data_IF_568067979851
#
_entry.id   IF_568067979851
#
_cell.length_a   1.000
_cell.length_b   1.000
_cell.length_c   1.000
_cell.angle_alpha   90.00
_cell.angle_beta   90.00
_cell.angle_gamma   90.00
#
_symmetry.space_group_name_H-M   'P 1'
#
loop_
_entity.id
_entity.type
_entity.pdbx_description
1 polymer ?
#
# COMPACT_ATOMS: atom_id res chain seq x y z
N UNK A 1 4.73 12.14 -0.81
CA UNK A 1 5.47 11.65 -1.56
C UNK A 1 6.62 11.13 -1.54
N UNK A 2 7.14 9.92 -1.95
CA UNK A 2 8.44 9.35 -1.57
C UNK A 2 9.50 9.37 -2.44
N UNK A 3 10.97 9.38 -2.35
CA UNK A 3 11.70 9.59 -3.28
C UNK A 3 11.78 8.71 -4.53
N UNK A 4 11.59 7.50 -4.28
CA UNK A 4 11.54 6.48 -5.23
C UNK A 4 10.31 5.88 -5.50
N UNK A 5 10.54 5.32 -7.13
CA UNK A 5 9.68 4.76 -7.49
C UNK A 5 9.71 3.78 -8.16
N UNK A 6 8.76 2.45 -8.75
CA UNK A 6 8.72 1.05 -9.22
C UNK A 6 8.22 1.24 -10.62
N UNK A 7 8.81 0.12 -11.17
CA UNK A 7 8.46 -0.38 -12.51
C UNK A 7 7.15 -0.60 -12.92
N UNK A 8 6.22 -0.52 -12.40
CA UNK A 8 4.93 -0.66 -11.99
C UNK A 8 4.19 1.00 -12.37
N UNK A 9 4.81 1.58 -11.03
CA UNK A 9 5.00 3.10 -11.20
C UNK A 9 5.25 4.01 -11.90
N UNK A 10 6.31 3.84 -12.72
CA UNK A 10 6.91 4.27 -14.26
C UNK A 10 6.24 3.36 -15.19
N UNK A 11 5.36 2.74 -15.52
CA UNK A 11 4.70 1.70 -16.77
C UNK A 11 6.04 1.18 -17.15
N UNK A 12 7.11 1.13 -16.81
CA UNK A 12 8.11 0.10 -17.66
C UNK A 12 7.33 -1.58 -17.52
N UNK A 13 6.88 -1.98 -16.56
CA UNK A 13 6.05 -2.80 -16.02
C UNK A 13 4.74 -3.28 -16.05
N UNK A 14 3.61 -3.77 -16.83
CA UNK A 14 2.35 -3.53 -17.04
C UNK A 14 1.96 -4.45 -15.56
N UNK A 15 0.32 -4.00 -15.28
CA UNK A 15 -0.02 -3.95 -13.91
C UNK A 15 -1.21 -5.53 -14.68
N UNK A 16 -1.41 -6.65 -14.43
CA UNK A 16 -2.11 -7.59 -14.45
C UNK A 16 -3.41 -7.31 -14.72
N UNK A 17 -4.43 -7.82 -15.48
CA UNK A 17 -5.53 -7.73 -15.58
C UNK A 17 -6.44 -9.02 -15.25
N UNK A 18 -7.43 -9.21 -14.50
CA UNK A 18 -7.98 -10.73 -13.96
C UNK A 18 -8.50 -11.30 -15.44
N UNK A 19 -8.79 -12.34 -15.74
CA UNK A 19 -9.49 -12.96 -16.72
C UNK A 19 -10.61 -14.08 -16.06
N UNK A 20 -11.69 -13.52 -16.10
CA UNK A 20 -12.85 -14.34 -15.58
C UNK A 20 -12.84 -14.18 -13.90
N UNK A 21 -12.65 -15.28 -13.59
CA UNK A 21 -13.39 -15.33 -11.74
C UNK A 21 -11.90 -15.23 -11.32
N UNK A 22 -10.67 -15.06 -12.15
CA UNK A 22 -9.45 -15.13 -11.16
C UNK A 22 -9.33 -14.23 -10.23
N UNK A 23 -8.19 -14.38 -9.44
CA UNK A 23 -7.69 -13.98 -8.30
C UNK A 23 -5.89 -13.59 -8.78
N UNK A 24 -5.82 -11.95 -8.99
CA UNK A 24 -4.65 -12.03 -9.48
C UNK A 24 -3.32 -11.22 -8.11
N UNK A 25 -2.83 -11.88 -7.80
CA UNK A 25 -1.85 -11.55 -6.49
C UNK A 25 -0.68 -10.78 -7.36
N UNK A 26 0.02 -8.94 -7.23
CA UNK A 26 0.72 -8.39 -7.30
C UNK A 26 1.74 -7.58 -5.98
N UNK A 27 3.14 -8.52 -6.01
CA UNK A 27 3.65 -8.07 -5.24
C UNK A 27 4.52 -6.82 -5.80
N UNK A 28 3.97 -5.47 -5.26
CA UNK A 28 4.77 -4.19 -5.51
C UNK A 28 5.90 -3.87 -4.35
N UNK A 29 7.43 -3.45 -5.34
CA UNK A 29 8.62 -3.71 -3.89
C UNK A 29 8.81 -2.13 -3.77
N UNK A 30 9.58 -1.61 -3.11
CA UNK A 30 9.57 -0.76 -3.32
C UNK A 30 11.40 -0.11 -1.90
N UNK A 31 11.72 0.24 -2.60
CA UNK A 31 13.27 0.73 -1.37
C UNK A 31 13.14 2.02 -0.83
N UNK A 32 12.54 2.40 0.78
CA UNK A 32 12.46 3.12 1.57
C UNK A 32 14.04 3.88 2.19
N UNK A 33 14.03 5.18 1.77
CA UNK A 33 14.79 6.13 2.30
C UNK A 33 14.24 6.31 3.88
N UNK A 34 15.38 6.44 4.49
CA UNK A 34 15.16 7.11 6.35
C UNK A 34 13.99 8.33 5.83
N UNK A 35 14.35 9.02 4.97
CA UNK A 35 13.63 10.54 5.13
C UNK A 35 11.97 10.07 4.53
N UNK A 36 11.55 8.86 4.09
CA UNK A 36 10.45 8.54 3.48
C UNK A 36 9.72 7.84 4.68
N UNK A 37 10.02 7.80 6.01
CA UNK A 37 9.81 6.82 7.19
C UNK A 37 9.59 7.62 8.28
N UNK A 38 8.81 9.33 8.25
CA UNK A 38 8.74 10.35 9.05
C UNK A 38 7.08 10.06 9.26
N UNK A 39 6.52 10.15 10.63
CA UNK A 39 4.80 10.60 10.59
C UNK A 39 3.78 10.74 9.20
N UNK A 40 3.01 10.54 8.94
CA UNK A 40 2.29 11.03 8.00
C UNK A 40 2.83 11.07 6.64
N UNK A 41 4.26 10.50 6.57
CA UNK A 41 4.90 10.28 5.10
C UNK A 41 3.88 9.29 3.91
N UNK A 42 3.42 9.80 3.06
CA UNK A 42 2.42 9.19 2.22
C UNK A 42 3.09 9.31 0.60
N UNK A 43 3.42 7.57 0.27
CA UNK A 43 3.82 7.70 -1.35
C UNK A 43 2.66 6.44 -2.14
N UNK A 44 3.11 6.32 -3.03
CA UNK A 44 2.66 5.56 -4.10
C UNK A 44 3.31 4.45 -3.90
N UNK A 45 2.74 3.03 -4.02
CA UNK A 45 3.30 2.31 -4.15
C UNK A 45 2.79 0.96 -5.14
N UNK A 46 1.87 0.58 -6.10
CA UNK A 46 1.26 -0.28 -6.11
C UNK A 46 -0.33 0.80 -7.22
N UNK A 47 -0.72 -0.18 -8.21
CA UNK A 47 -1.45 0.48 -9.44
C UNK A 47 -2.55 -0.95 -8.76
N UNK A 48 -4.05 -0.32 -8.30
CA UNK A 48 -4.75 -1.32 -8.53
C UNK A 48 -5.57 -1.19 -9.93
N UNK A 49 -5.46 -1.95 -11.28
CA UNK A 49 -5.94 -1.79 -12.37
C UNK A 49 -7.79 -1.07 -12.50
N UNK A 50 -7.97 -0.57 -13.52
CA UNK A 50 -8.78 0.13 -13.95
C UNK A 50 -10.26 -1.38 -14.17
N UNK A 51 -11.48 -1.18 -13.50
CA UNK A 51 -12.69 -2.20 -13.22
C UNK A 51 -12.06 -3.01 -12.29
N UNK A 52 -10.77 -3.26 -11.19
CA UNK A 52 -10.99 -3.95 -10.82
C UNK A 52 -11.03 -3.40 -9.11
N UNK A 53 -11.03 -4.80 -8.41
CA UNK A 53 -11.89 -4.23 -6.27
C UNK A 53 -10.62 -5.19 -5.89
N UNK A 54 -10.16 -4.83 -4.67
CA UNK A 54 -9.10 -5.21 -4.04
C UNK A 54 -9.81 -6.30 -2.95
N UNK A 55 -9.05 -7.62 -2.87
CA UNK A 55 -9.96 -8.18 -2.08
C UNK A 55 -8.71 -8.67 -0.81
N UNK A 56 -7.15 -8.83 -0.54
CA UNK A 56 -6.74 -8.76 0.32
C UNK A 56 -5.19 -7.85 -0.01
N UNK A 57 -4.73 -7.50 1.24
CA UNK A 57 -3.17 -6.89 1.24
C UNK A 57 -2.82 -7.56 1.80
N UNK A 58 -1.21 -8.03 1.47
CA UNK A 58 0.22 -8.05 2.69
C UNK A 58 0.96 -7.26 2.60
N UNK A 59 1.88 -6.63 3.25
CA UNK A 59 2.69 -5.81 3.67
C UNK A 59 3.74 -6.57 4.14
N UNK A 60 5.27 -6.82 3.68
CA UNK A 60 6.21 -7.43 4.31
C UNK A 60 7.34 -6.34 4.09
N UNK A 61 8.47 -6.15 4.55
CA UNK A 61 9.42 -5.16 4.85
C UNK A 61 10.55 -5.91 5.61
N UNK A 62 11.84 -4.98 5.30
CA UNK A 62 13.12 -5.29 6.01
C UNK A 62 13.11 -4.64 7.21
N UNK A 63 14.03 -5.13 8.43
CA UNK A 63 13.93 -3.86 9.06
C UNK A 63 14.37 -2.20 9.20
N UNK A 64 12.68 -2.17 9.05
CA UNK A 64 13.03 -0.12 8.96
C UNK A 64 12.53 0.61 10.34
N UNK A 65 12.69 -0.23 11.49
CA UNK A 65 12.85 0.46 12.74
C UNK A 65 13.36 -0.42 13.73
N UNK A 66 14.82 0.16 14.11
CA UNK A 66 16.20 -0.87 14.81
C UNK A 66 15.78 -0.50 16.02
N UNK A 67 14.71 0.33 16.31
CA UNK A 67 14.56 0.38 17.57
C UNK A 67 13.59 -0.39 18.86
N UNK A 68 12.73 0.04 19.38
CA UNK A 68 11.23 -0.52 19.95
C UNK A 68 10.17 -0.52 18.57
N UNK A 69 9.77 -1.57 18.98
CA UNK A 69 8.27 -1.77 17.78
C UNK A 69 7.56 -1.01 17.72
N UNK A 70 7.52 0.04 16.65
CA UNK A 70 7.07 1.34 16.84
C UNK A 70 5.98 1.16 15.37
N UNK A 71 6.53 1.34 14.23
CA UNK A 71 6.83 1.81 13.15
C UNK A 71 5.47 0.77 12.63
N UNK A 72 4.24 1.51 11.92
CA UNK A 72 3.06 0.94 11.56
C UNK A 72 2.75 1.65 10.38
N UNK A 73 2.19 1.05 9.24
CA UNK A 73 2.35 1.08 8.26
C UNK A 73 0.84 1.23 7.86
N UNK A 74 -0.29 1.81 6.91
CA UNK A 74 -1.30 1.73 6.44
C UNK A 74 -1.90 2.00 5.09
N UNK A 75 -2.32 1.36 4.12
CA UNK A 75 -2.39 1.17 2.50
C UNK A 75 -3.99 1.51 2.65
N UNK A 76 -4.13 2.01 1.36
CA UNK A 76 -5.31 2.71 0.79
C UNK A 76 -5.40 2.91 -0.55
N UNK A 77 -6.12 3.58 -1.00
CA UNK A 77 -5.66 4.17 -2.68
C UNK A 77 -5.35 5.40 -2.13
N UNK A 78 -4.75 6.02 -2.93
CA UNK A 78 -4.02 7.61 -2.96
C UNK A 78 -4.56 8.40 -3.62
N UNK A 79 -4.44 9.62 -2.63
CA UNK A 79 -5.13 10.82 -3.26
C UNK A 79 -4.83 11.36 -4.11
N UNK A 80 -5.86 12.12 -5.01
CA UNK A 80 -5.24 13.27 -6.43
C UNK A 80 -3.90 14.02 -6.40
N UNK A 81 -3.67 14.44 -4.67
CA UNK A 81 -2.40 15.30 -4.51
C UNK A 81 -1.00 14.12 -4.23
N UNK A 82 -1.34 13.05 -4.40
CA UNK A 82 -0.35 11.93 -3.77
C UNK A 82 0.63 11.90 -2.51
N UNK A 83 -0.63 12.78 -1.74
CA UNK A 83 0.55 13.33 -0.03
C UNK A 83 -0.26 12.11 1.21
N UNK A 84 -1.76 12.20 0.63
CA UNK A 84 -2.78 10.82 1.42
C UNK A 84 -3.28 10.19 1.10
N UNK A 85 -3.74 8.99 1.96
CA UNK A 85 -5.02 8.01 0.97
C UNK A 85 -6.09 8.69 0.96
N UNK A 86 -6.85 8.28 0.23
CA UNK A 86 -8.04 8.78 -0.23
C UNK A 86 -9.16 8.38 0.70
N UNK A 87 -10.27 9.28 1.21
CA UNK A 87 -11.64 8.94 1.69
C UNK A 87 -12.48 9.09 0.93
N UNK A 88 -12.56 8.85 -0.35
CA UNK A 88 -13.77 9.12 -1.31
C UNK A 88 -14.50 7.63 -1.23
N UNK A 89 -15.64 8.00 -1.11
CA UNK A 89 -16.25 6.83 -0.77
C UNK A 89 -16.63 5.17 -1.61
N UNK A 90 -16.21 6.01 -2.69
CA UNK A 90 -16.04 4.77 -4.17
C UNK A 90 -14.51 4.52 -3.97
N UNK A 91 -13.18 4.94 -3.28
CA UNK A 91 -11.72 4.04 -2.88
C UNK A 91 -12.14 3.67 -1.33
N UNK A 92 -13.04 3.18 -0.50
CA UNK A 92 -13.68 2.84 0.47
C UNK A 92 -14.13 3.58 1.91
N UNK A 93 -13.45 4.90 1.75
CA UNK A 93 -14.32 6.00 2.45
C UNK A 93 -12.85 6.18 3.62
N UNK A 94 -11.85 5.48 3.42
CA UNK A 94 -10.94 5.54 4.84
C UNK A 94 -9.60 4.83 4.17
N UNK A 95 -7.81 4.67 4.67
CA UNK A 95 -7.53 3.42 4.57
C UNK A 95 -7.92 2.02 4.76
N UNK A 96 -7.58 0.95 3.75
CA UNK A 96 -7.98 -0.25 4.25
C UNK A 96 -7.49 -0.90 5.10
N UNK A 97 -6.48 -0.82 5.90
CA UNK A 97 -5.97 -1.36 6.92
C UNK A 97 -4.81 -0.72 7.48
N UNK A 98 -3.84 -1.64 8.59
CA UNK A 98 -2.77 -1.29 9.48
C UNK A 98 -2.17 -2.34 9.48
N UNK A 99 -1.14 -2.46 9.02
CA UNK A 99 0.25 -3.46 10.05
C UNK A 99 0.38 -3.32 11.50
N UNK A 100 0.49 -4.43 11.86
CA UNK A 100 1.15 -4.62 13.47
C UNK A 100 2.39 -3.22 13.74
N UNK A 101 2.65 -2.95 14.88
CA UNK A 101 3.89 -2.63 15.19
C UNK A 101 4.83 -3.74 15.02
N UNK A 102 6.18 -3.17 14.26
CA UNK A 102 7.10 -3.89 14.17
C UNK A 102 8.53 -2.98 14.31
N UNK A 103 9.88 -4.47 14.87
CA UNK A 103 10.90 -3.62 14.91
C UNK A 103 11.97 -4.61 14.20
N UNK A 104 11.57 -5.52 13.12
CA UNK A 104 12.41 -6.28 12.86
C UNK A 104 11.59 -6.76 11.16
N UNK A 105 12.33 -7.28 10.35
CA UNK A 105 11.82 -7.55 9.43
C UNK A 105 10.52 -8.30 9.39
N UNK A 106 9.49 -8.20 8.72
CA UNK A 106 8.33 -8.95 8.83
C UNK A 106 7.27 -9.09 7.26
N UNK A 107 6.08 -10.01 7.73
CA UNK A 107 5.32 -9.96 7.00
C UNK A 107 4.40 -10.13 7.55
N UNK A 108 2.88 -9.26 7.34
CA UNK A 108 1.99 -9.57 7.77
C UNK A 108 0.55 -9.15 6.82
N UNK A 109 -0.02 -9.95 6.72
CA UNK A 109 -1.69 -9.39 6.34
C UNK A 109 -2.64 -8.20 7.32
N UNK A 110 -2.78 -7.25 6.36
CA UNK A 110 -3.54 -5.74 7.03
C UNK A 110 -4.69 -6.39 7.57
N UNK A 111 -4.32 -5.99 9.27
CA UNK A 111 -5.71 -5.73 10.06
C UNK A 111 -6.37 -4.33 9.23
N UNK A 112 -7.98 -4.87 9.03
CA UNK A 112 -8.66 -4.43 8.19
C UNK A 112 -8.95 -3.56 8.78
N UNK A 113 -9.70 -2.16 8.48
CA UNK A 113 -10.03 -1.16 8.74
C UNK A 113 -11.51 -0.97 8.58
N UNK A 114 -12.06 -1.85 9.58
CA UNK A 114 -13.53 -2.34 9.23
C UNK A 114 -14.27 -2.20 7.77
N UNK A 115 -14.82 -1.90 7.26
CA UNK A 115 -15.55 -2.52 5.85
C UNK A 115 -14.98 -1.61 4.78
N UNK A 116 -13.89 -0.97 4.67
CA UNK A 116 -13.41 -0.21 3.67
C UNK A 116 -12.62 -0.86 2.64
N UNK A 117 -11.88 -1.31 2.84
CA UNK A 117 -11.50 -2.12 1.36
C UNK A 117 -12.60 -2.98 0.75
N UNK A 118 -13.34 -3.48 1.25
CA UNK A 118 -14.77 -4.51 0.66
C UNK A 118 -16.08 -3.35 0.08
N UNK A 119 -16.04 -2.44 0.44
CA UNK A 119 -16.73 -1.01 -0.02
C UNK A 119 -16.05 -0.32 -1.32
N UNK A 120 -14.88 -1.23 -1.87
CA UNK A 120 -14.58 0.21 -2.57
C UNK A 120 -15.26 -0.33 -3.67
N UNK A 121 -15.24 0.56 -4.77
CA UNK A 121 -16.21 0.61 -5.97
C UNK A 121 -15.07 0.51 -7.23
N UNK A 122 -15.54 -0.17 -8.40
CA UNK A 122 -14.62 -0.01 -9.43
C UNK A 122 -14.71 1.10 -10.11
N UNK A 123 -13.36 1.50 -11.23
CA UNK A 123 -13.35 2.66 -11.70
C UNK A 123 -12.83 2.79 -12.90
N UNK A 124 -13.34 3.43 -13.60
CA UNK A 124 -12.72 3.16 -15.48
C UNK A 124 -11.46 3.52 -15.93
N UNK A 125 -10.63 3.96 -14.29
CA UNK A 125 -9.26 4.52 -14.30
C UNK A 125 -8.25 3.72 -13.24
N UNK A 126 -6.91 3.20 -13.96
CA UNK A 126 -6.05 2.85 -12.93
C UNK A 126 -6.43 3.65 -11.70
N UNK A 127 -5.85 3.28 -10.09
CA UNK A 127 -5.82 3.95 -8.66
C UNK A 127 -4.56 3.45 -8.60
N UNK A 128 -3.80 4.81 -7.89
CA UNK A 128 -2.57 4.12 -7.19
C UNK A 128 -2.75 3.67 -5.84
N UNK A 129 -1.80 2.77 -5.74
CA UNK A 129 -2.16 2.25 -3.92
C UNK A 129 -1.27 2.93 -3.55
N UNK A 130 -1.68 4.20 -2.48
CA UNK A 130 -0.60 4.40 -1.28
C UNK A 130 -0.46 3.83 -0.08
N UNK A 131 0.82 3.96 0.36
CA UNK A 131 1.58 3.39 1.53
C UNK A 131 1.58 4.49 2.19
N UNK A 132 1.43 4.74 3.46
CA UNK A 132 1.66 5.55 4.79
C UNK A 132 1.95 5.36 5.71
N UNK A 133 3.25 6.23 6.67
CA UNK A 133 3.02 5.80 8.26
C UNK A 133 2.36 6.80 8.66
N UNK A 134 1.79 5.05 9.74
CA UNK A 134 0.85 5.68 10.53
C UNK A 134 1.31 5.91 11.98
N UNK A 135 2.48 5.61 12.25
CA UNK A 135 3.57 5.61 13.39
C UNK A 135 4.64 5.16 12.88
N UNK A 136 5.56 6.59 13.16
CA UNK A 136 7.24 6.78 12.63
C UNK A 136 7.76 5.45 13.46
N UNK A 137 8.94 5.22 12.50
CA UNK A 137 9.77 3.92 13.67
C UNK A 137 10.09 5.07 14.60
N UNK A 138 10.87 4.27 15.68
CA UNK A 138 11.73 4.95 16.99
C UNK A 138 13.18 5.33 16.48
N UNK A 139 13.55 4.39 15.61
CA UNK A 139 15.26 4.44 14.98
C UNK A 139 15.13 4.04 13.48
N UNK A 140 14.50 4.29 12.91
CA UNK A 140 14.76 4.68 11.20
C UNK A 140 15.56 4.43 10.53
N UNK A 141 15.28 3.03 9.49
CA UNK A 141 16.50 2.37 8.76
C UNK A 141 15.81 2.26 7.53
N UNK A 142 16.47 2.55 6.33
CA UNK A 142 16.80 2.48 5.22
C UNK A 142 16.35 1.06 5.03
N UNK A 143 15.25 0.40 3.92
CA UNK A 143 14.99 -0.79 3.76
C UNK A 143 13.83 -1.14 2.46
N UNK A 144 13.99 -2.86 1.76
CA UNK A 144 12.85 -2.57 1.14
C UNK A 144 11.49 -2.79 1.65
N UNK A 145 10.60 -2.27 1.26
CA UNK A 145 8.77 -2.56 1.05
C UNK A 145 8.10 -2.99 0.47
N UNK A 146 7.39 -4.27 0.41
CA UNK A 146 6.89 -4.60 -0.63
C UNK A 146 5.34 -4.71 0.16
N UNK A 147 4.51 -4.24 -0.92
CA UNK A 147 2.88 -4.26 -0.85
C UNK A 147 2.25 -5.34 -2.00
N UNK A 148 2.09 -6.45 -1.34
CA UNK A 148 0.86 -7.62 -2.14
C UNK A 148 -0.34 -7.26 -2.44
N UNK A 149 -0.92 -6.68 -3.26
CA UNK A 149 -2.10 -5.88 -3.19
C UNK A 149 -2.97 -8.10 -4.56
N UNK A 150 -3.76 -8.54 -3.37
CA UNK A 150 -4.54 -9.41 -4.23
C UNK A 150 -6.10 -8.49 -4.55
N UNK A 151 -6.25 -9.03 -5.83
CA UNK A 151 -7.48 -8.20 -6.26
C UNK A 151 -8.20 -9.29 -7.44
N UNK A 152 -9.41 -8.56 -8.03
CA UNK A 152 -10.07 -9.06 -8.99
C UNK A 152 -11.05 -8.53 -9.63
N UNK A 153 -11.37 -8.89 -11.24
CA UNK A 153 -12.38 -7.94 -11.59
C UNK A 153 -13.62 -7.90 -11.13
N UNK A 154 -14.21 -6.92 -11.27
CA UNK A 154 -15.34 -6.18 -10.28
C UNK A 154 -17.05 -7.20 -10.31
#
# INVERSE_FOLDING_TARGET
MFANSNDYLTGRKPVIFPAGSDLVAVRFALQLPLADLALNDCGAIGILPAGCVPVDVLVDADDLDTGAAALVLQVGVLNAAEDNLSTDADDGGAHWGATAAANAAFQQRLAPNGKAMVNVKPKNVDRKIGLKVATAPTAAQAGEVGVTLIYRAA
#
